data_IF_781809403601
#
_entry.id   IF_781809403601
#
_cell.length_a   1.000
_cell.length_b   1.000
_cell.length_c   1.000
_cell.angle_alpha   90.00
_cell.angle_beta   90.00
_cell.angle_gamma   90.00
#
_symmetry.space_group_name_H-M   'P 1'
#
loop_
_entity.id
_entity.type
_entity.pdbx_description
1 polymer ?
#
# COMPACT_ATOMS: atom_id res chain seq x y z
N UNK A 1 -19.60 -19.52 5.28
CA UNK A 1 -19.61 -18.26 5.98
C UNK A 1 -18.97 -17.55 4.52
N UNK A 2 -18.97 -16.47 3.80
CA UNK A 2 -17.93 -16.02 2.64
C UNK A 2 -17.35 -15.07 3.59
N UNK A 3 -16.01 -15.90 3.46
CA UNK A 3 -14.68 -15.12 3.87
C UNK A 3 -14.49 -13.89 2.41
N UNK A 4 -14.61 -12.56 3.52
CA UNK A 4 -14.27 -11.46 2.08
C UNK A 4 -12.94 -11.66 2.49
N UNK A 5 -12.50 -11.76 1.06
CA UNK A 5 -10.72 -11.43 1.21
C UNK A 5 -10.66 -10.21 -0.48
N UNK A 6 -9.45 -9.56 0.34
CA UNK A 6 -9.47 -8.99 -0.81
C UNK A 6 -7.57 -9.03 -1.16
N UNK A 7 -7.84 -9.44 -2.56
CA UNK A 7 -6.66 -9.44 -3.28
C UNK A 7 -6.25 -8.40 -3.87
N UNK A 8 -5.00 -7.63 -3.31
CA UNK A 8 -4.21 -7.03 -4.39
C UNK A 8 -3.62 -7.54 -5.44
N UNK A 9 -3.54 -6.73 -6.95
CA UNK A 9 -2.56 -7.11 -7.65
C UNK A 9 -1.72 -6.38 -8.26
N UNK A 10 -0.43 -6.15 -8.11
CA UNK A 10 -0.04 -5.49 -9.36
C UNK A 10 0.25 -5.74 -10.19
N UNK A 11 0.19 -4.49 -11.26
CA UNK A 11 0.47 -4.66 -12.85
C UNK A 11 1.87 -5.12 -13.06
N UNK A 12 2.46 -6.06 -13.78
CA UNK A 12 4.16 -6.02 -13.53
C UNK A 12 4.17 -7.08 -14.97
N UNK A 13 4.98 -6.07 -16.06
CA UNK A 13 5.17 -6.75 -17.03
C UNK A 13 3.69 -7.33 -18.51
N UNK A 14 2.70 -7.27 -17.86
CA UNK A 14 1.25 -7.32 -18.00
C UNK A 14 1.31 -8.51 -17.97
N UNK A 15 1.42 -8.83 -16.65
CA UNK A 15 1.08 -9.93 -15.63
C UNK A 15 0.52 -9.57 -14.52
N UNK A 16 -0.56 -9.52 -13.73
CA UNK A 16 -1.42 -9.49 -12.77
C UNK A 16 -0.46 -10.23 -11.10
N UNK A 17 0.23 -9.47 -10.00
CA UNK A 17 0.85 -10.15 -9.63
C UNK A 17 0.74 -10.01 -8.22
N UNK A 18 -0.27 -11.31 -7.58
CA UNK A 18 -0.82 -10.94 -6.28
C UNK A 18 0.18 -10.37 -5.06
N UNK A 19 -0.18 -9.66 -4.39
CA UNK A 19 0.95 -8.75 -3.41
C UNK A 19 0.23 -9.46 -2.12
N UNK A 20 1.18 -10.04 -1.71
CA UNK A 20 1.03 -10.89 -0.67
C UNK A 20 0.88 -9.48 0.62
N UNK A 21 -0.19 -9.65 1.66
CA UNK A 21 0.00 -8.72 3.07
C UNK A 21 1.56 -9.18 4.03
N UNK A 22 1.97 -8.44 4.67
CA UNK A 22 3.17 -8.42 5.68
C UNK A 22 2.44 -9.53 6.68
N UNK A 23 3.17 -9.88 7.62
CA UNK A 23 2.82 -10.83 8.81
C UNK A 23 1.80 -9.69 9.95
N UNK A 24 2.04 -8.54 9.77
CA UNK A 24 0.71 -7.38 10.50
C UNK A 24 -0.49 -7.17 9.45
N UNK A 25 -0.65 -7.79 8.19
CA UNK A 25 -1.91 -8.11 7.41
C UNK A 25 -1.70 -6.72 6.90
N UNK A 26 -0.58 -6.24 6.19
CA UNK A 26 -0.52 -4.81 5.56
C UNK A 26 -0.09 -5.27 4.64
N UNK A 27 -0.67 -4.58 3.36
CA UNK A 27 -0.14 -4.77 1.97
C UNK A 27 0.58 -3.59 1.51
N UNK A 28 1.68 -3.87 1.09
CA UNK A 28 2.19 -2.49 0.71
C UNK A 28 2.85 -2.09 -0.44
N UNK A 29 2.59 -1.37 -1.25
CA UNK A 29 3.13 -0.67 -2.64
C UNK A 29 4.05 -1.00 -2.91
N UNK A 30 4.31 -1.71 -4.09
CA UNK A 30 5.92 -1.69 -4.45
C UNK A 30 6.03 -0.11 -5.46
N UNK A 31 5.16 0.53 -5.88
CA UNK A 31 5.15 1.59 -7.08
C UNK A 31 5.27 2.81 -6.39
N UNK A 32 4.32 2.85 -5.29
CA UNK A 32 4.34 3.89 -4.50
C UNK A 32 4.59 3.57 -3.09
N UNK A 33 5.84 3.97 -3.05
CA UNK A 33 6.17 3.79 -1.55
C UNK A 33 5.73 4.74 -0.50
N UNK A 34 5.66 3.98 0.51
CA UNK A 34 4.50 4.59 1.29
C UNK A 34 2.86 4.25 1.26
N UNK A 35 2.52 3.95 0.31
CA UNK A 35 1.16 3.44 0.01
C UNK A 35 0.68 2.35 1.33
N UNK A 36 0.27 2.42 1.96
CA UNK A 36 -0.10 1.17 2.69
C UNK A 36 -1.41 0.87 3.26
N UNK A 37 -2.11 -0.54 3.30
CA UNK A 37 -3.56 -0.56 3.50
C UNK A 37 -3.61 -1.78 3.99
N UNK A 38 -4.28 -1.45 5.12
CA UNK A 38 -4.46 -2.97 6.39
C UNK A 38 -5.41 -3.84 5.39
N UNK A 39 -5.36 -5.16 4.79
CA UNK A 39 -6.36 -6.19 4.52
C UNK A 39 -7.54 -6.05 5.64
N UNK A 40 -7.48 -5.97 6.92
CA UNK A 40 -8.82 -6.81 8.14
C UNK A 40 -9.44 -5.47 8.15
N UNK A 41 -8.85 -3.95 8.22
CA UNK A 41 -9.50 -2.96 7.88
C UNK A 41 -10.36 -2.70 6.63
N UNK A 42 -9.65 -2.53 5.55
CA UNK A 42 -10.70 -2.72 4.43
C UNK A 42 -11.69 -3.40 4.26
N UNK A 43 -11.25 -4.99 4.86
CA UNK A 43 -12.58 -5.96 4.78
C UNK A 43 -13.81 -5.60 5.67
N UNK A 44 -13.13 -4.88 6.98
CA UNK A 44 -14.33 -4.02 8.09
C UNK A 44 -14.83 -2.35 7.57
N UNK A 45 -14.25 -2.55 6.51
CA UNK A 45 -14.94 -0.87 6.12
C UNK A 45 -14.47 0.39 6.99
N UNK A 46 -13.65 -0.05 7.89
CA UNK A 46 -12.34 0.98 9.23
C UNK A 46 -11.88 1.69 8.11
N UNK A 47 -12.10 2.60 7.31
CA UNK A 47 -11.08 3.54 6.89
C UNK A 47 -10.44 4.83 7.73
N UNK A 48 -10.37 4.43 9.02
CA UNK A 48 -9.45 5.42 9.93
C UNK A 48 -8.94 4.19 10.18
N UNK A 49 -8.51 3.18 10.50
CA UNK A 49 -7.19 2.50 10.32
C UNK A 49 -6.74 2.68 9.32
N UNK A 50 -7.69 2.77 8.06
CA UNK A 50 -6.56 2.04 6.55
C UNK A 50 -5.54 4.04 6.79
N UNK A 51 -6.47 4.65 7.22
CA UNK A 51 -5.78 6.40 6.77
C UNK A 51 -4.47 6.32 8.11
N UNK A 52 -4.74 6.11 8.95
CA UNK A 52 -3.85 5.40 10.38
C UNK A 52 -2.68 4.72 9.57
N UNK A 53 -2.68 3.52 8.74
CA UNK A 53 -1.51 2.90 8.69
C UNK A 53 -0.94 3.70 6.91
N UNK A 54 -1.84 4.24 6.51
CA UNK A 54 -1.52 4.73 5.24
C UNK A 54 -0.26 5.86 5.74
N UNK A 55 -0.41 6.99 6.85
CA UNK A 55 0.24 7.86 7.54
C UNK A 55 1.45 7.55 8.11
N UNK A 56 1.71 6.34 8.36
CA UNK A 56 2.56 5.61 9.05
C UNK A 56 3.49 5.69 7.74
N UNK A 57 2.92 4.95 6.62
CA UNK A 57 3.71 4.42 5.15
C UNK A 57 4.14 5.96 4.74
N UNK A 58 3.67 7.13 5.04
CA UNK A 58 3.91 8.64 4.07
C UNK A 58 5.16 9.12 4.77
N UNK A 59 5.08 8.69 6.23
CA UNK A 59 6.22 9.20 7.55
C UNK A 59 7.63 8.57 6.92
N UNK A 60 7.79 7.50 6.30
CA UNK A 60 8.39 6.34 5.95
C UNK A 60 9.62 7.46 5.17
N UNK A 61 11.17 7.09 5.24
CA UNK A 61 11.91 7.61 4.30
C UNK A 61 11.94 7.51 3.09
N UNK A 62 11.50 6.35 2.44
CA UNK A 62 11.24 5.65 1.52
C UNK A 62 10.26 6.33 0.24
N UNK A 63 9.25 6.56 1.37
CA UNK A 63 8.18 7.77 0.78
C UNK A 63 8.65 9.17 0.58
N UNK A 64 9.61 9.59 1.17
CA UNK A 64 10.18 11.13 1.38
C UNK A 64 11.04 11.35 -0.05
N UNK A 65 12.28 10.05 -0.05
CA UNK A 65 13.07 9.77 -1.26
C UNK A 65 12.12 9.82 -2.41
N UNK A 66 10.99 9.10 -2.56
CA UNK A 66 10.47 9.08 -3.50
C UNK A 66 9.97 10.32 -4.32
N UNK A 67 9.22 11.85 -2.92
CA UNK A 67 9.15 12.55 -3.45
C UNK A 67 10.27 13.84 -3.70
N UNK A 68 11.08 13.45 -3.18
CA UNK A 68 12.50 14.42 -3.55
C UNK A 68 12.67 13.79 -5.03
N UNK A 69 12.81 12.88 -5.53
CA UNK A 69 12.90 11.73 -6.59
C UNK A 69 12.06 12.23 -7.93
N UNK A 70 10.36 12.82 -7.28
CA UNK A 70 9.31 12.97 -8.46
C UNK A 70 9.91 14.49 -8.55
N UNK A 71 10.12 15.47 -7.51
CA UNK A 71 10.26 16.72 -7.34
C UNK A 71 11.81 16.95 -8.49
N UNK A 72 12.94 16.41 -8.25
CA UNK A 72 13.79 16.45 -8.95
C UNK A 72 13.78 15.77 -10.34
N UNK A 73 12.84 15.24 -10.77
CA UNK A 73 12.72 14.88 -12.42
C UNK A 73 11.81 15.65 -13.34
N UNK A 74 11.56 16.74 -12.30
CA UNK A 74 10.32 17.83 -13.09
C UNK A 74 11.31 19.41 -13.06
N UNK A 75 12.84 19.43 -13.25
CA UNK A 75 13.63 20.33 -14.00
C UNK A 75 14.29 19.61 -15.05
#
# INVERSE_FOLDING_TARGET
FYEQEIDWFRLQAGEYIKLEPDSEGIMRSQIFPGLWLDKNALLTGDLGKVLVILQRGLETAEHRDFVNKLTANHS
#
